data_IF_146675098564
#
_entry.id   IF_146675098564
#
_cell.length_a   1.000
_cell.length_b   1.000
_cell.length_c   1.000
_cell.angle_alpha   90.00
_cell.angle_beta   90.00
_cell.angle_gamma   90.00
#
_symmetry.space_group_name_H-M   'P 1'
#
loop_
_entity.id
_entity.type
_entity.pdbx_description
1 polymer ?
#
# COMPACT_ATOMS: atom_id res chain seq x y z
N UNK A 1 -86.25 -15.07 -30.47
CA UNK A 1 -85.74 -14.29 -31.46
C UNK A 1 -84.85 -14.40 -31.04
N UNK A 2 -83.58 -15.05 -32.11
CA UNK A 2 -82.56 -15.01 -31.78
C UNK A 2 -81.40 -14.25 -32.63
N UNK A 3 -80.56 -12.91 -32.32
CA UNK A 3 -79.65 -12.89 -33.36
C UNK A 3 -77.67 -13.04 -32.76
N UNK A 4 -77.99 -13.62 -33.64
CA UNK A 4 -76.24 -13.53 -33.94
C UNK A 4 -75.77 -12.57 -33.75
N UNK A 5 -74.43 -12.26 -33.18
CA UNK A 5 -73.64 -11.28 -33.50
C UNK A 5 -72.65 -12.06 -33.74
N UNK A 6 -71.70 -11.87 -34.73
CA UNK A 6 -70.32 -12.30 -35.37
C UNK A 6 -69.24 -11.59 -34.53
N UNK A 7 -68.03 -12.28 -33.96
CA UNK A 7 -67.06 -11.27 -33.32
C UNK A 7 -65.82 -11.98 -34.25
N UNK A 8 -65.27 -10.67 -35.16
CA UNK A 8 -64.38 -10.61 -36.20
C UNK A 8 -62.42 -10.84 -34.85
N UNK A 9 -61.93 -11.77 -35.41
CA UNK A 9 -61.19 -12.02 -34.77
C UNK A 9 -59.77 -11.33 -35.39
N UNK A 10 -59.29 -10.35 -35.17
CA UNK A 10 -58.00 -9.53 -35.69
C UNK A 10 -56.61 -10.45 -34.95
N UNK A 11 -56.01 -11.14 -36.11
CA UNK A 11 -54.91 -11.65 -35.53
C UNK A 11 -53.82 -10.60 -35.66
N UNK A 12 -53.03 -10.63 -34.34
CA UNK A 12 -51.79 -9.38 -34.33
C UNK A 12 -50.54 -10.40 -35.17
N UNK A 13 -50.05 -10.04 -36.05
CA UNK A 13 -48.54 -10.87 -36.13
C UNK A 13 -47.87 -9.84 -35.22
N UNK A 14 -46.95 -10.41 -34.26
CA UNK A 14 -45.89 -10.23 -33.64
C UNK A 14 -44.71 -10.27 -34.56
N UNK A 15 -43.90 -9.46 -34.97
CA UNK A 15 -42.42 -9.32 -35.67
C UNK A 15 -41.50 -9.22 -34.41
N UNK A 16 -40.90 -10.21 -34.68
CA UNK A 16 -39.15 -10.59 -34.01
C UNK A 16 -38.46 -9.68 -34.20
N UNK A 17 -38.47 -8.59 -33.74
CA UNK A 17 -36.71 -8.20 -34.63
C UNK A 17 -35.73 -8.49 -33.73
N UNK A 18 -35.24 -9.40 -34.58
CA UNK A 18 -33.73 -10.02 -34.04
C UNK A 18 -32.68 -8.64 -33.75
N UNK A 19 -32.38 -8.13 -32.62
CA UNK A 19 -31.46 -7.21 -32.37
C UNK A 19 -29.77 -8.10 -32.36
N UNK A 20 -29.13 -7.79 -33.41
CA UNK A 20 -28.05 -8.14 -34.41
C UNK A 20 -26.96 -7.27 -32.56
N UNK A 21 -26.55 -7.88 -31.63
CA UNK A 21 -25.55 -7.21 -30.60
C UNK A 21 -24.13 -7.75 -31.16
N UNK A 22 -23.94 -6.80 -32.00
CA UNK A 22 -22.13 -6.87 -32.66
C UNK A 22 -21.45 -6.21 -31.26
N UNK A 23 -20.78 -7.93 -30.61
CA UNK A 23 -19.83 -7.60 -29.81
C UNK A 23 -18.74 -6.88 -30.33
N UNK A 24 -18.19 -5.75 -30.32
CA UNK A 24 -16.86 -4.72 -30.98
C UNK A 24 -16.29 -5.86 -29.82
N UNK A 25 -15.26 -6.62 -30.15
CA UNK A 25 -14.17 -6.76 -29.95
C UNK A 25 -12.96 -5.67 -29.77
N UNK A 26 -12.78 -4.59 -28.96
CA UNK A 26 -11.50 -4.25 -28.87
C UNK A 26 -10.52 -4.64 -28.52
N UNK A 27 -9.98 -4.87 -29.84
CA UNK A 27 -8.57 -5.82 -29.71
C UNK A 27 -7.70 -4.73 -28.80
N UNK A 28 -6.79 -5.57 -27.76
CA UNK A 28 -5.96 -4.51 -26.49
C UNK A 28 -4.95 -3.51 -27.57
N UNK A 29 -4.85 -2.38 -27.76
CA UNK A 29 -3.86 -1.84 -28.71
C UNK A 29 -2.47 -1.82 -27.69
N UNK A 30 -1.50 -3.38 -28.50
CA UNK A 30 -0.28 -3.34 -28.54
C UNK A 30 0.78 -2.12 -28.40
N UNK A 31 0.87 -1.23 -27.73
CA UNK A 31 1.38 -0.45 -27.63
C UNK A 31 3.03 -0.97 -27.88
N UNK A 32 3.76 -1.07 -29.02
CA UNK A 32 5.38 -1.81 -29.06
C UNK A 32 5.79 -1.13 -28.15
N UNK A 33 6.75 -1.27 -27.16
CA UNK A 33 7.76 -1.34 -26.87
C UNK A 33 8.98 -0.56 -27.22
N UNK A 34 9.35 1.03 -26.88
CA UNK A 34 10.41 1.38 -27.69
C UNK A 34 11.59 0.76 -28.40
N UNK A 35 12.15 1.09 -29.45
CA UNK A 35 13.21 0.21 -29.85
C UNK A 35 14.24 0.58 -29.24
N UNK A 36 15.15 -0.71 -28.32
CA UNK A 36 16.39 -0.68 -27.90
C UNK A 36 15.65 -1.03 -26.03
N UNK A 37 14.61 -0.98 -26.15
CA UNK A 37 14.15 -1.78 -24.53
C UNK A 37 14.71 -2.66 -24.34
N UNK A 38 15.18 -3.22 -23.08
CA UNK A 38 14.93 -4.43 -22.40
C UNK A 38 13.70 -4.69 -22.30
N UNK A 39 13.98 -6.06 -22.23
CA UNK A 39 12.82 -7.01 -21.22
C UNK A 39 12.50 -6.15 -19.79
N UNK A 40 11.41 -6.17 -19.60
CA UNK A 40 10.72 -5.67 -18.25
C UNK A 40 11.46 -6.04 -17.09
N UNK A 41 12.05 -4.79 -16.83
CA UNK A 41 12.81 -6.32 -15.11
C UNK A 41 11.56 -7.04 -14.40
N UNK A 42 12.20 -7.96 -13.72
CA UNK A 42 11.67 -9.22 -13.45
C UNK A 42 10.89 -8.68 -12.21
N UNK A 43 11.26 -7.72 -11.24
CA UNK A 43 10.40 -6.90 -10.09
C UNK A 43 9.52 -6.46 -10.37
N UNK A 44 9.11 -5.59 -11.45
CA UNK A 44 8.45 -4.98 -12.39
C UNK A 44 7.15 -5.50 -12.66
N UNK A 45 7.31 -6.56 -13.44
CA UNK A 45 6.75 -7.62 -13.95
C UNK A 45 5.59 -8.20 -12.37
N UNK A 46 6.50 -8.88 -11.52
CA UNK A 46 5.86 -9.39 -10.72
C UNK A 46 5.02 -7.83 -9.62
N UNK A 47 5.40 -6.69 -9.77
CA UNK A 47 4.79 -5.87 -9.19
C UNK A 47 3.48 -4.69 -9.44
N UNK A 48 3.88 -4.83 -10.27
CA UNK A 48 2.87 -4.02 -11.46
C UNK A 48 1.98 -5.10 -12.57
N UNK A 49 2.22 -5.99 -13.06
CA UNK A 49 1.89 -7.17 -13.70
C UNK A 49 1.01 -8.39 -12.71
N UNK A 50 1.52 -8.94 -12.13
CA UNK A 50 1.31 -10.07 -11.63
C UNK A 50 0.32 -9.94 -10.71
N UNK A 51 -0.65 -11.11 -10.85
CA UNK A 51 -2.05 -11.59 -10.03
C UNK A 51 -1.59 -12.11 -8.84
N UNK A 52 -0.73 -12.50 -8.49
CA UNK A 52 0.08 -12.61 -7.39
C UNK A 52 0.47 -11.47 -6.01
N UNK A 53 0.81 -10.35 -6.76
CA UNK A 53 1.16 -9.20 -6.26
C UNK A 53 -0.53 -8.41 -5.51
N UNK A 54 -1.41 -8.29 -7.09
CA UNK A 54 -2.68 -7.95 -5.98
C UNK A 54 -3.64 -8.67 -5.08
N UNK A 55 -3.58 -10.16 -5.37
CA UNK A 55 -4.09 -10.99 -4.48
C UNK A 55 -3.67 -10.61 -2.63
N UNK A 56 -1.75 -10.52 -2.90
CA UNK A 56 -1.02 -10.32 -2.02
C UNK A 56 -1.87 -8.75 -1.14
N UNK A 57 -1.44 -7.65 -1.83
CA UNK A 57 -2.03 -6.51 -1.00
C UNK A 57 -3.73 -6.49 -1.02
N UNK A 58 -4.34 -7.45 -1.62
CA UNK A 58 -6.16 -6.88 -1.29
C UNK A 58 -6.26 -8.02 0.22
N UNK A 59 -5.48 -9.07 0.12
CA UNK A 59 -4.90 -10.14 1.50
C UNK A 59 -4.79 -9.05 2.89
N UNK A 60 -3.31 -7.90 2.36
CA UNK A 60 -3.33 -7.18 3.53
C UNK A 60 -3.72 -6.43 3.65
N UNK A 61 -4.97 -5.79 2.81
CA UNK A 61 -5.92 -4.53 3.37
C UNK A 61 -7.36 -5.66 3.85
N UNK A 62 -7.33 -6.34 3.43
CA UNK A 62 -8.43 -7.26 4.01
C UNK A 62 -8.05 -7.70 5.68
N UNK A 63 -7.10 -7.64 5.69
CA UNK A 63 -6.20 -8.10 7.39
C UNK A 63 -6.44 -6.73 8.10
N UNK A 64 -5.99 -5.59 7.26
CA UNK A 64 -5.69 -4.52 7.71
C UNK A 64 -7.46 -4.20 8.72
N UNK A 65 -8.60 -4.09 7.53
CA UNK A 65 -9.59 -3.92 7.53
C UNK A 65 -10.33 -4.57 9.43
N UNK A 66 -9.73 -5.86 9.20
CA UNK A 66 -10.60 -6.48 9.77
C UNK A 66 -9.89 -6.39 11.13
N UNK A 67 -8.54 -6.39 11.52
CA UNK A 67 -7.72 -5.81 12.70
C UNK A 67 -8.47 -4.35 13.46
N UNK A 68 -8.31 -3.42 12.36
CA UNK A 68 -8.79 -1.97 12.72
C UNK A 68 -10.38 -2.43 13.19
N UNK A 69 -10.65 -2.95 12.76
CA UNK A 69 -12.48 -3.12 12.96
C UNK A 69 -12.70 -3.83 14.51
N UNK A 70 -11.95 -4.38 14.76
CA UNK A 70 -11.66 -5.44 16.12
C UNK A 70 -11.41 -4.53 17.05
N UNK A 71 -10.01 -4.07 16.69
CA UNK A 71 -9.51 -2.17 17.62
C UNK A 71 -10.08 -1.07 18.24
N UNK A 72 -10.97 -0.74 16.80
CA UNK A 72 -11.83 0.50 17.10
C UNK A 72 -13.55 0.06 17.84
N UNK A 73 -13.95 -1.13 18.53
CA UNK A 73 -14.89 -1.76 18.77
C UNK A 73 -14.73 -1.31 20.48
N UNK A 74 -13.38 -1.93 20.46
CA UNK A 74 -12.52 -1.72 22.21
C UNK A 74 -11.87 -0.77 23.15
N UNK A 75 -12.09 0.57 21.94
CA UNK A 75 -11.66 1.74 21.77
C UNK A 75 -13.08 3.09 22.12
N UNK A 76 -13.86 2.57 21.23
CA UNK A 76 -14.98 3.32 21.08
C UNK A 76 -16.41 2.29 21.33
N UNK A 77 -16.89 2.79 22.36
CA UNK A 77 -18.90 2.71 22.35
C UNK A 77 -19.84 3.31 21.80
N UNK A 78 -20.05 2.86 21.04
CA UNK A 78 -21.22 3.80 20.66
C UNK A 78 -21.93 3.63 21.39
N UNK A 79 -22.71 4.26 22.41
CA UNK A 79 -23.72 4.21 23.60
C UNK A 79 -23.79 4.39 24.63
N UNK A 80 -22.05 4.91 25.37
CA UNK A 80 -22.37 5.68 26.37
C UNK A 80 -21.96 4.55 27.64
N UNK A 81 -22.18 3.12 27.26
CA UNK A 81 -21.99 1.87 28.30
C UNK A 81 -20.45 2.25 29.38
N UNK A 82 -20.36 1.99 30.66
CA UNK A 82 -19.33 2.15 31.08
C UNK A 82 -18.28 1.02 30.88
N UNK A 83 -16.87 1.50 30.74
CA UNK A 83 -15.36 0.68 30.49
C UNK A 83 -15.28 0.07 29.15
N UNK A 84 -14.84 1.09 28.18
CA UNK A 84 -13.85 1.01 27.44
C UNK A 84 -12.30 1.20 28.41
N UNK A 85 -12.03 -0.54 28.01
CA UNK A 85 -10.43 -0.57 28.20
C UNK A 85 -10.22 -0.26 27.21
N UNK A 86 -9.29 1.19 27.11
CA UNK A 86 -8.24 2.11 26.40
C UNK A 86 -7.15 0.95 26.37
N UNK A 87 -6.84 0.80 25.04
CA UNK A 87 -5.86 0.02 24.71
C UNK A 87 -4.29 0.60 25.41
N UNK A 88 -3.33 0.82 25.84
CA UNK A 88 -2.38 1.51 26.76
C UNK A 88 -1.59 2.32 25.39
N UNK A 89 -1.22 1.71 24.58
CA UNK A 89 -0.47 1.77 23.19
C UNK A 89 -0.46 2.11 22.49
N UNK A 90 0.24 2.68 21.32
CA UNK A 90 -0.06 2.55 20.16
C UNK A 90 0.98 1.10 19.67
N UNK A 91 1.28 1.56 18.14
CA UNK A 91 2.25 0.77 17.39
C UNK A 91 3.05 1.11 17.13
N UNK A 92 3.27 2.87 17.12
CA UNK A 92 4.55 3.50 16.89
C UNK A 92 5.28 3.15 18.56
N UNK A 93 6.86 2.63 17.90
CA UNK A 93 7.87 2.56 19.31
C UNK A 93 7.85 3.94 19.36
N UNK A 94 8.21 3.84 21.01
CA UNK A 94 9.27 5.46 21.41
C UNK A 94 10.49 5.78 21.16
N UNK A 95 10.66 6.86 21.31
CA UNK A 95 12.00 7.67 19.85
C UNK A 95 13.05 7.00 21.16
N UNK A 96 13.38 6.28 22.10
CA UNK A 96 14.27 5.66 23.15
C UNK A 96 14.43 4.24 23.16
N UNK A 97 13.60 3.44 22.17
CA UNK A 97 12.76 1.93 22.05
C UNK A 97 14.23 1.48 20.79
N UNK A 98 14.18 0.42 20.98
CA UNK A 98 15.52 -0.05 19.99
C UNK A 98 14.52 -1.88 19.68
N UNK A 99 15.15 -2.56 18.70
CA UNK A 99 13.96 -4.14 18.31
C UNK A 99 14.08 -4.72 18.99
N UNK A 100 15.33 -4.63 20.04
CA UNK A 100 15.29 -5.85 21.14
C UNK A 100 14.74 -5.22 22.40
N UNK A 101 14.44 -4.13 22.57
CA UNK A 101 13.54 -3.68 23.67
C UNK A 101 12.17 -2.56 23.43
N UNK A 102 11.33 -3.33 22.74
CA UNK A 102 10.36 -2.14 21.65
C UNK A 102 9.49 -1.68 23.35
N UNK A 103 9.16 -0.02 23.30
CA UNK A 103 8.67 0.07 23.88
C UNK A 103 7.13 0.90 22.59
N UNK A 104 6.15 1.26 23.65
CA UNK A 104 5.28 1.78 22.40
C UNK A 104 4.66 3.42 23.27
N UNK A 105 3.92 4.30 22.38
CA UNK A 105 3.98 5.44 22.26
C UNK A 105 2.59 5.17 23.18
N UNK A 106 2.22 6.07 24.24
CA UNK A 106 0.60 5.72 24.59
C UNK A 106 -0.35 6.65 24.22
N UNK A 107 -1.54 5.70 24.21
CA UNK A 107 -2.56 5.80 23.89
C UNK A 107 -3.82 6.65 24.51
N UNK A 108 -3.48 7.34 25.16
CA UNK A 108 -4.25 8.20 26.72
C UNK A 108 -4.92 9.27 26.21
N UNK A 109 -6.26 9.30 26.02
CA UNK A 109 -6.83 10.65 25.26
C UNK A 109 -6.81 10.90 23.83
N UNK A 110 -6.28 10.07 23.11
CA UNK A 110 -5.90 10.34 21.63
C UNK A 110 -6.91 9.73 21.28
N UNK A 111 -7.25 10.28 19.45
CA UNK A 111 -8.30 9.09 18.87
C UNK A 111 -7.35 8.43 17.74
N UNK A 112 -8.04 7.29 17.34
CA UNK A 112 -7.46 6.51 16.63
C UNK A 112 -7.20 6.69 15.30
N UNK A 113 -5.99 6.37 14.74
CA UNK A 113 -5.50 6.42 13.23
C UNK A 113 -4.69 5.50 13.22
N UNK A 114 -4.50 5.10 11.42
CA UNK A 114 -3.26 4.19 11.06
C UNK A 114 -2.55 5.23 10.43
N UNK A 115 -1.42 4.62 9.95
CA UNK A 115 -0.38 5.31 9.41
C UNK A 115 0.17 4.41 8.07
N UNK A 116 0.20 5.14 6.87
CA UNK A 116 0.63 4.36 5.64
C UNK A 116 1.55 5.39 4.94
N UNK A 117 2.26 4.50 4.38
CA UNK A 117 3.49 4.94 3.16
C UNK A 117 2.48 5.29 2.01
N UNK A 118 3.45 6.28 1.19
CA UNK A 118 2.05 6.44 0.05
C UNK A 118 2.80 5.59 -1.38
N UNK A 119 4.50 5.09 -1.33
CA UNK A 119 4.33 4.61 -3.05
C UNK A 119 4.86 3.38 -2.84
N UNK A 120 3.77 2.49 -3.50
CA UNK A 120 4.44 0.99 -3.94
C UNK A 120 3.34 0.60 -2.34
N UNK A 121 2.39 1.07 -1.51
CA UNK A 121 1.67 1.60 -0.62
C UNK A 121 0.42 1.72 -0.47
N UNK A 122 0.44 2.56 -0.65
CA UNK A 122 -1.15 3.29 -1.60
C UNK A 122 -1.41 3.28 -2.63
N UNK A 123 -0.27 4.46 -3.27
CA UNK A 123 -0.15 4.58 -5.08
C UNK A 123 0.77 3.21 -5.88
N UNK A 124 0.63 2.55 -6.34
CA UNK A 124 1.56 2.27 -7.78
C UNK A 124 1.79 3.56 -8.22
N UNK A 125 3.30 3.87 -8.73
CA UNK A 125 3.87 4.81 -9.41
C UNK A 125 4.30 4.13 -10.98
N UNK A 126 3.73 3.14 -11.71
CA UNK A 126 3.23 2.92 -12.47
C UNK A 126 3.99 3.87 -14.25
N UNK A 127 3.57 4.82 -14.46
CA UNK A 127 4.01 5.72 -14.85
C UNK A 127 5.95 6.19 -14.99
N UNK A 128 5.81 6.63 -13.67
CA UNK A 128 7.22 6.63 -13.38
C UNK A 128 8.13 5.03 -13.85
N UNK A 129 7.93 4.13 -12.95
CA UNK A 129 8.82 2.76 -12.68
C UNK A 129 8.64 2.24 -14.89
N UNK A 130 7.73 2.89 -15.54
CA UNK A 130 7.91 2.82 -16.63
C UNK A 130 8.75 3.41 -17.49
N UNK A 131 8.67 4.57 -17.68
CA UNK A 131 9.85 5.81 -17.65
C UNK A 131 11.34 5.06 -16.86
N UNK A 132 11.87 4.76 -15.95
CA UNK A 132 12.88 4.28 -15.23
C UNK A 132 13.11 3.07 -16.22
N UNK A 133 12.33 1.99 -16.30
CA UNK A 133 12.59 1.07 -17.09
C UNK A 133 13.06 1.21 -18.51
N UNK A 134 12.46 2.41 -19.19
CA UNK A 134 12.84 2.29 -20.54
C UNK A 134 13.99 3.35 -20.94
N UNK A 135 13.98 3.90 -19.32
CA UNK A 135 15.34 4.93 -19.88
C UNK A 135 16.58 3.99 -19.37
N UNK A 136 16.67 2.98 -19.27
CA UNK A 136 17.83 2.17 -18.19
C UNK A 136 18.89 2.46 -17.33
N UNK A 137 18.46 3.97 -16.80
CA UNK A 137 19.41 4.98 -16.35
C UNK A 137 18.87 4.46 -14.71
N UNK A 138 20.14 5.03 -13.90
CA UNK A 138 20.19 4.57 -12.80
C UNK A 138 19.14 6.30 -12.00
N UNK A 139 18.53 5.77 -10.70
CA UNK A 139 18.12 6.48 -10.18
C UNK A 139 17.85 8.21 -10.34
N UNK A 140 17.40 8.95 -10.42
CA UNK A 140 17.63 10.38 -10.28
C UNK A 140 16.66 11.25 -9.87
N UNK A 141 16.78 11.94 -8.94
CA UNK A 141 16.23 12.57 -7.88
C UNK A 141 15.25 13.82 -8.30
N UNK A 142 15.90 14.29 -9.34
CA UNK A 142 15.26 15.54 -10.02
C UNK A 142 14.02 14.71 -10.98
N UNK A 143 14.23 13.84 -11.65
CA UNK A 143 13.50 12.85 -12.25
C UNK A 143 12.44 12.68 -11.47
N UNK A 144 12.50 11.93 -10.21
CA UNK A 144 11.33 12.05 -9.02
C UNK A 144 10.62 12.98 -9.12
N UNK A 145 11.37 14.12 -8.87
CA UNK A 145 11.02 15.62 -8.39
C UNK A 145 9.89 15.84 -9.10
N UNK A 146 10.03 15.72 -10.86
CA UNK A 146 9.16 15.93 -11.76
C UNK A 146 8.12 15.03 -11.86
N UNK A 147 8.40 14.17 -11.25
CA UNK A 147 7.10 12.40 -11.68
C UNK A 147 6.62 13.21 -10.48
N UNK A 148 6.88 13.45 -8.74
CA UNK A 148 5.66 13.79 -8.16
C UNK A 148 4.85 14.84 -8.63
N UNK A 149 5.80 16.00 -9.34
CA UNK A 149 4.80 16.84 -9.71
C UNK A 149 4.00 16.79 -10.84
N UNK A 150 3.90 15.66 -11.13
CA UNK A 150 2.47 15.20 -12.42
C UNK A 150 1.21 15.23 -12.14
N UNK A 151 0.93 15.04 -10.84
CA UNK A 151 -0.44 14.74 -9.97
C UNK A 151 -0.79 13.63 -9.94
N UNK A 152 -0.09 12.05 -10.03
CA UNK A 152 -0.15 11.00 -10.43
C UNK A 152 -1.29 11.02 -11.60
N UNK A 153 -1.27 11.42 -12.35
CA UNK A 153 -1.49 11.10 -14.12
C UNK A 153 -1.74 9.41 -14.08
N UNK A 154 -0.85 8.93 -14.09
CA UNK A 154 0.00 7.73 -14.55
C UNK A 154 0.11 6.88 -12.66
N UNK A 155 -0.40 7.26 -12.18
CA UNK A 155 -0.47 6.29 -11.10
C UNK A 155 -1.90 5.52 -10.54
N UNK A 156 -2.18 4.77 -9.85
CA UNK A 156 -3.20 4.16 -9.60
C UNK A 156 -2.99 3.71 -8.47
N UNK A 157 -4.04 3.75 -7.38
CA UNK A 157 -4.48 2.63 -5.85
C UNK A 157 -3.83 1.46 -6.15
N UNK A 158 -3.27 1.14 -5.00
CA UNK A 158 -2.56 -0.61 -4.48
C UNK A 158 -4.32 -1.06 -4.78
N UNK A 159 -3.70 -2.51 -5.48
CA UNK A 159 -5.40 -3.37 -5.09
C UNK A 159 -5.77 -3.81 -3.81
N UNK A 160 -7.04 -3.29 -3.29
CA UNK A 160 -7.32 -3.02 -2.07
C UNK A 160 -7.56 -1.68 -1.29
N UNK A 161 -6.38 -1.05 -1.35
CA UNK A 161 -6.29 0.12 -0.62
C UNK A 161 -7.64 1.06 -0.45
N UNK A 162 -8.33 1.33 -1.35
CA UNK A 162 -9.61 2.19 -1.80
C UNK A 162 -10.60 1.97 -0.82
N UNK A 163 -11.36 0.96 -1.17
CA UNK A 163 -11.81 -0.13 -0.40
C UNK A 163 -11.65 -0.29 1.18
N UNK A 164 -10.30 -0.51 1.61
CA UNK A 164 -10.05 -0.44 2.96
C UNK A 164 -10.56 0.43 3.85
N UNK A 165 -9.05 1.43 3.36
CA UNK A 165 -9.05 3.04 3.36
C UNK A 165 -10.64 3.45 3.57
N UNK A 166 -11.82 3.48 2.67
CA UNK A 166 -12.81 4.04 2.64
C UNK A 166 -13.72 3.21 4.26
N UNK A 167 -13.52 2.20 4.59
CA UNK A 167 -14.62 1.19 5.11
C UNK A 167 -13.48 1.73 6.91
N UNK A 168 -12.30 1.75 6.66
CA UNK A 168 -11.81 2.52 8.03
C UNK A 168 -12.22 3.81 8.68
N UNK A 169 -12.16 4.31 7.30
CA UNK A 169 -12.50 6.51 8.01
C UNK A 169 -14.18 5.97 8.42
N UNK A 170 -14.52 4.97 8.00
CA UNK A 170 -16.47 5.00 7.90
C UNK A 170 -16.61 3.97 9.53
N UNK A 171 -15.61 3.82 9.92
CA UNK A 171 -15.46 3.30 11.39
C UNK A 171 -14.98 4.15 12.40
N UNK A 172 -14.81 5.79 11.90
CA UNK A 172 -14.31 7.18 12.48
C UNK A 172 -12.60 6.47 12.33
N UNK A 173 -11.51 6.01 12.40
CA UNK A 173 -10.02 6.06 12.32
C UNK A 173 -9.81 7.12 11.04
N UNK A 174 -8.89 7.42 11.69
CA UNK A 174 -8.08 8.82 10.90
C UNK A 174 -7.06 8.13 9.87
N UNK A 175 -7.40 8.50 8.75
CA UNK A 175 -5.90 7.30 8.18
C UNK A 175 -5.09 8.38 7.50
N UNK A 176 -3.95 8.26 7.96
CA UNK A 176 -2.81 9.59 8.01
C UNK A 176 -1.70 8.53 6.88
N UNK A 177 -1.23 9.13 6.02
CA UNK A 177 0.27 9.22 5.24
C UNK A 177 1.30 9.62 5.74
N UNK A 178 2.62 9.07 5.87
CA UNK A 178 3.68 9.53 6.07
C UNK A 178 4.90 9.17 4.99
N UNK A 179 5.25 9.77 3.90
CA UNK A 179 5.91 9.32 3.20
C UNK A 179 6.81 10.18 3.07
N UNK A 180 8.08 9.75 2.03
CA UNK A 180 9.49 10.01 1.54
C UNK A 180 9.12 11.26 0.08
N UNK A 181 8.06 11.05 0.01
CA UNK A 181 7.35 12.86 -1.24
C UNK A 181 7.80 13.91 -0.52
N UNK A 182 8.43 14.71 -1.40
CA UNK A 182 9.07 16.18 -0.16
C UNK A 182 7.58 16.95 -0.41
N UNK A 183 8.00 17.68 0.82
CA UNK A 183 6.85 18.60 1.47
C UNK A 183 6.88 20.05 0.74
N UNK A 184 7.83 20.48 -0.31
CA UNK A 184 7.57 21.04 -1.04
C UNK A 184 6.46 21.33 -2.06
N UNK A 185 6.24 19.66 -2.96
CA UNK A 185 5.88 19.35 -3.65
C UNK A 185 4.16 18.58 -3.31
N UNK A 186 3.63 18.61 -1.73
CA UNK A 186 2.62 18.38 -1.10
C UNK A 186 1.24 18.36 -1.83
N UNK A 187 1.07 19.97 -2.41
CA UNK A 187 -0.33 19.83 -3.44
C UNK A 187 -0.15 18.54 -4.35
N UNK A 188 0.63 18.45 -5.05
CA UNK A 188 0.56 17.42 -5.86
C UNK A 188 0.30 16.22 -5.30
N UNK A 189 0.94 15.80 -4.08
CA UNK A 189 0.55 14.77 -3.18
C UNK A 189 -0.83 14.33 -2.89
N UNK A 190 -1.40 15.44 -2.37
CA UNK A 190 -2.65 15.49 -2.36
C UNK A 190 -3.72 15.19 -3.21
N UNK A 191 -3.19 15.68 -5.05
CA UNK A 191 -3.81 15.43 -5.96
C UNK A 191 -3.57 13.98 -6.19
N UNK A 192 -2.77 13.58 -6.37
CA UNK A 192 -2.46 12.18 -6.60
C UNK A 192 -3.28 10.98 -5.52
N UNK A 193 -2.99 11.50 -4.35
CA UNK A 193 -3.78 10.46 -3.26
C UNK A 193 -5.32 10.48 -4.02
N UNK A 194 -6.68 11.96 -4.15
CA UNK A 194 -7.35 11.93 -3.55
C UNK A 194 -7.79 11.66 -5.28
N UNK A 195 -6.95 11.51 -6.47
CA UNK A 195 -7.06 10.95 -8.43
C UNK A 195 -7.59 9.74 -7.74
N UNK A 196 -6.59 8.55 -6.73
CA UNK A 196 -7.10 7.85 -6.87
C UNK A 196 -7.67 6.99 -5.91
N UNK A 197 -8.68 8.28 -5.24
CA UNK A 197 -9.66 7.55 -4.80
C UNK A 197 -9.54 7.09 -2.95
N UNK A 198 -8.12 7.30 -2.77
CA UNK A 198 -7.73 7.34 -1.37
C UNK A 198 -7.56 8.75 -0.36
N UNK A 199 -8.26 10.21 -0.54
CA UNK A 199 -8.59 10.68 0.05
C UNK A 199 -10.25 11.05 0.88
N UNK A 200 -10.54 12.01 1.35
CA UNK A 200 -9.54 13.41 1.89
C UNK A 200 -8.44 13.56 2.29
N UNK A 201 -7.22 14.05 2.11
CA UNK A 201 -6.06 14.28 2.31
C UNK A 201 -5.44 15.64 2.59
N UNK A 202 -4.73 15.75 3.69
CA UNK A 202 -4.11 17.25 4.08
C UNK A 202 -2.89 17.29 4.70
N UNK A 203 -1.91 18.20 3.69
CA UNK A 203 -0.86 18.29 4.33
C UNK A 203 -1.07 18.45 5.50
N UNK A 204 0.17 18.66 6.68
CA UNK A 204 0.34 18.88 8.00
C UNK A 204 -1.15 18.16 9.11
N UNK A 205 -2.18 17.67 8.25
CA UNK A 205 -3.08 17.39 9.26
C UNK A 205 -3.23 15.92 9.14
N UNK A 206 -2.73 15.37 7.91
CA UNK A 206 -3.02 14.10 7.44
C UNK A 206 -2.07 13.39 6.46
N UNK A 207 -1.28 14.30 6.42
CA UNK A 207 -0.23 13.65 5.01
C UNK A 207 1.46 14.57 5.99
N UNK A 208 1.84 13.46 5.81
CA UNK A 208 3.01 14.00 6.42
C UNK A 208 4.51 13.59 5.28
N UNK A 209 5.60 14.52 5.29
CA UNK A 209 5.93 14.06 4.31
C UNK A 209 7.72 14.86 4.49
N UNK A 210 8.44 13.88 3.83
CA UNK A 210 10.08 14.53 3.84
C UNK A 210 10.18 16.19 3.85
N UNK A 211 10.41 16.55 4.49
CA UNK A 211 10.96 18.39 5.24
C UNK A 211 9.96 18.71 6.26
N UNK A 212 8.63 17.96 6.75
CA UNK A 212 7.64 18.25 7.60
C UNK A 212 8.70 17.79 9.62
N UNK A 213 9.88 17.11 9.27
CA UNK A 213 10.34 16.91 10.28
C UNK A 213 11.98 16.84 9.92
N UNK A 214 12.68 17.00 11.07
CA UNK A 214 14.07 16.81 11.15
C UNK A 214 14.86 15.18 10.42
N UNK A 215 15.64 14.64 9.94
CA UNK A 215 16.18 13.90 9.79
C UNK A 215 16.18 13.45 8.50
N UNK A 216 15.57 14.15 7.50
CA UNK A 216 15.79 14.05 6.25
C UNK A 216 14.67 12.68 5.49
N UNK A 217 15.08 11.28 4.90
CA UNK A 217 14.41 10.42 4.87
C UNK A 217 13.73 9.54 5.73
N UNK A 218 14.83 9.61 7.05
CA UNK A 218 13.94 8.95 8.10
C UNK A 218 12.57 9.71 8.27
N UNK A 219 11.47 7.97 9.10
CA UNK A 219 10.26 8.50 9.08
C UNK A 219 9.51 8.63 10.44
N UNK A 220 10.44 7.66 11.39
CA UNK A 220 10.32 8.16 12.53
C UNK A 220 10.04 9.32 13.29
N UNK A 221 10.76 10.23 12.94
CA UNK A 221 10.61 11.75 13.55
C UNK A 221 9.18 12.18 12.90
N UNK A 222 8.34 11.79 11.88
CA UNK A 222 7.18 12.13 11.94
C UNK A 222 6.27 11.25 12.14
N UNK A 223 6.35 10.02 12.59
CA UNK A 223 5.49 9.42 13.19
C UNK A 223 5.19 9.87 14.71
N UNK A 224 6.50 10.52 15.51
CA UNK A 224 6.25 11.04 16.75
C UNK A 224 5.73 11.95 16.76
N UNK A 225 5.36 12.86 15.89
CA UNK A 225 4.47 14.09 15.47
C UNK A 225 3.06 13.34 15.32
N UNK A 226 2.88 12.21 14.74
CA UNK A 226 1.43 11.80 14.50
C UNK A 226 1.05 11.52 15.57
N UNK A 227 2.66 10.46 16.08
CA UNK A 227 1.68 9.41 17.55
C UNK A 227 1.18 10.42 18.84
N UNK A 228 2.02 11.83 18.75
CA UNK A 228 1.45 12.63 19.80
C UNK A 228 0.23 12.74 19.71
N UNK A 229 -0.14 13.01 18.77
CA UNK A 229 -1.69 13.96 18.34
C UNK A 229 -2.71 12.54 18.13
N UNK A 230 -2.33 11.51 17.70
CA UNK A 230 -3.33 9.95 17.92
C UNK A 230 -2.88 9.06 18.60
N UNK A 231 -3.62 8.15 18.50
CA UNK A 231 -3.63 6.92 19.01
C UNK A 231 -3.29 5.76 17.35
N UNK A 232 -1.74 5.75 16.98
CA UNK A 232 -1.90 4.94 15.99
C UNK A 232 -2.09 3.81 16.02
N UNK A 233 -3.36 2.60 15.66
CA UNK A 233 -3.04 1.61 16.04
C UNK A 233 -3.06 0.11 15.20
N UNK A 234 -2.28 1.00 13.86
CA UNK A 234 -1.81 0.18 12.97
C UNK A 234 -0.77 1.26 12.01
N UNK A 235 0.19 0.66 11.20
CA UNK A 235 1.31 1.03 10.06
C UNK A 235 0.94 -0.14 8.78
N UNK A 236 0.94 0.79 7.68
CA UNK A 236 1.03 0.45 6.43
C UNK A 236 2.26 0.80 5.74
N UNK A 237 3.19 -0.17 5.12
CA UNK A 237 4.03 -0.12 4.14
C UNK A 237 4.81 -1.01 3.42
N UNK A 238 5.72 -0.98 2.41
CA UNK A 238 6.09 -1.96 1.53
C UNK A 238 7.47 -1.91 2.21
N UNK A 239 8.06 -0.88 3.04
CA UNK A 239 9.46 -1.09 3.16
C UNK A 239 9.31 -1.33 5.08
N UNK A 240 10.08 -2.08 5.70
CA UNK A 240 10.60 -2.52 6.85
C UNK A 240 10.73 -1.09 7.66
N UNK A 241 11.42 -0.03 7.33
CA UNK A 241 11.45 1.24 7.27
C UNK A 241 10.33 2.44 7.08
N UNK A 242 9.20 1.73 7.17
CA UNK A 242 7.51 2.27 7.47
C UNK A 242 7.27 2.05 8.48
N UNK A 243 7.53 1.00 9.44
CA UNK A 243 7.30 0.80 10.99
C UNK A 243 8.39 1.47 12.17
N UNK A 244 9.54 1.52 11.72
CA UNK A 244 10.28 2.14 11.90
C UNK A 244 11.96 1.79 11.37
N UNK A 245 12.46 2.87 11.49
CA UNK A 245 13.75 3.47 11.03
C UNK A 245 14.62 2.73 11.73
N UNK A 246 14.62 2.20 12.94
CA UNK A 246 15.49 0.81 13.34
C UNK A 246 15.83 -0.14 12.25
N UNK A 247 14.93 -0.54 11.07
CA UNK A 247 15.14 -1.52 10.76
C UNK A 247 16.49 -0.90 9.55
N UNK A 248 15.98 0.18 9.65
CA UNK A 248 17.37 0.56 8.82
C UNK A 248 18.64 1.27 8.95
N UNK A 249 19.26 1.41 10.56
CA UNK A 249 20.48 1.45 11.31
C UNK A 249 21.17 0.73 11.06
N UNK A 250 21.70 0.42 10.24
CA UNK A 250 22.80 -0.21 9.45
C UNK A 250 23.00 -1.51 9.84
N UNK A 251 21.88 -1.95 9.64
CA UNK A 251 21.72 -3.90 9.96
C UNK A 251 22.08 -4.17 8.00
N UNK A 252 22.69 -4.97 8.69
CA UNK A 252 22.90 -6.37 7.08
C UNK A 252 21.48 -6.75 6.78
N UNK A 253 21.30 -7.36 5.91
CA UNK A 253 20.33 -8.49 5.23
C UNK A 253 19.63 -9.63 6.34
N UNK A 254 20.89 -9.97 6.52
CA UNK A 254 20.54 -11.52 7.71
C UNK A 254 20.16 -10.96 9.02
N UNK A 255 20.71 -9.68 9.55
CA UNK A 255 20.30 -9.28 10.81
C UNK A 255 19.14 -8.17 10.86
N UNK A 256 18.62 -7.82 9.52
CA UNK A 256 17.11 -7.48 9.11
C UNK A 256 16.05 -8.17 9.41
N UNK A 257 16.36 -9.91 8.71
CA UNK A 257 15.86 -10.85 8.24
C UNK A 257 15.18 -11.72 10.23
N UNK A 258 16.72 -11.91 10.55
CA UNK A 258 16.50 -11.91 12.39
C UNK A 258 15.75 -11.19 12.93
N UNK A 259 15.97 -9.48 12.78
CA UNK A 259 14.66 -8.81 13.69
C UNK A 259 12.95 -8.75 13.62
N UNK A 260 13.07 -9.25 12.07
CA UNK A 260 11.57 -9.41 11.84
C UNK A 260 10.94 -10.40 13.32
N UNK A 261 11.79 -12.00 13.09
CA UNK A 261 11.49 -12.68 13.51
C UNK A 261 11.75 -12.85 15.44
N UNK A 262 12.17 -11.53 15.60
CA UNK A 262 12.31 -11.27 17.43
C UNK A 262 10.93 -11.23 17.64
N UNK A 263 11.01 -12.64 19.44
CA UNK A 263 9.38 -12.35 19.48
C UNK A 263 9.07 -11.38 20.16
N UNK A 264 9.58 -10.24 20.49
CA UNK A 264 9.19 -8.50 20.60
C UNK A 264 8.77 -7.92 19.66
N UNK A 265 8.83 -8.16 18.35
CA UNK A 265 7.99 -7.65 17.20
C UNK A 265 7.79 -8.89 16.43
N UNK A 266 7.79 -9.56 16.13
CA UNK A 266 7.01 -10.68 15.28
C UNK A 266 5.56 -10.77 15.43
N UNK A 267 5.00 -10.87 16.99
CA UNK A 267 3.72 -10.69 17.45
C UNK A 267 3.40 -9.24 16.62
N UNK A 268 3.47 -8.56 16.16
CA UNK A 268 2.94 -6.86 15.34
C UNK A 268 3.02 -7.68 13.82
N UNK A 269 3.11 -8.37 13.08
CA UNK A 269 2.94 -8.69 12.05
C UNK A 269 1.65 -9.32 12.04
N UNK A 270 0.90 -8.28 11.14
CA UNK A 270 -0.34 -8.62 10.71
C UNK A 270 -1.33 -8.44 11.74
N UNK A 271 -0.86 -7.91 13.08
CA UNK A 271 -1.53 -7.54 14.24
C UNK A 271 -1.00 -5.80 14.91
N UNK A 272 -1.16 -5.27 13.79
CA UNK A 272 -0.63 -3.61 14.32
C UNK A 272 0.26 -3.41 12.72
N UNK A 273 1.25 -4.25 12.90
CA UNK A 273 2.34 -3.83 11.11
C UNK A 273 1.71 -4.76 10.13
N UNK A 274 1.81 -3.95 9.04
CA UNK A 274 1.04 -4.34 7.93
C UNK A 274 2.43 -4.17 6.83
N UNK A 275 2.53 -5.59 6.01
CA UNK A 275 4.05 -5.19 5.03
C UNK A 275 2.88 -5.31 3.62
N UNK A 276 3.25 -4.47 2.88
CA UNK A 276 3.17 -5.15 1.47
C UNK A 276 4.54 -4.99 0.34
N UNK A 277 4.82 -6.03 -0.77
CA UNK A 277 5.50 -6.70 -1.39
C UNK A 277 6.19 -5.32 -2.18
N UNK A 278 7.21 -5.29 -2.41
CA UNK A 278 8.26 -4.44 -3.27
C UNK A 278 9.59 -4.95 -3.18
N UNK A 279 9.58 -5.31 -4.77
CA UNK A 279 11.07 -6.35 -5.46
C UNK A 279 11.61 -5.11 -6.04
N UNK A 280 11.18 -3.99 -6.58
CA UNK A 280 11.60 -3.11 -7.44
C UNK A 280 12.54 -2.10 -6.89
N UNK A 281 12.62 -2.24 -5.38
CA UNK A 281 13.47 -1.14 -5.11
C UNK A 281 13.45 -0.73 -3.66
N UNK A 282 14.32 0.46 -2.66
CA UNK A 282 14.31 -0.40 -1.40
C UNK A 282 15.62 -0.88 -0.78
N UNK A 283 15.83 -1.02 0.77
CA UNK A 283 17.08 -1.72 1.45
C UNK A 283 15.93 -3.17 1.46
N UNK A 284 15.22 -3.38 0.93
CA UNK A 284 14.94 -4.94 0.94
C UNK A 284 15.77 -5.87 0.16
N UNK A 285 16.18 -4.90 -1.45
CA UNK A 285 16.81 -5.50 -2.04
C UNK A 285 18.37 -5.61 -1.46
N UNK A 286 18.83 -4.93 -0.70
CA UNK A 286 19.96 -5.23 -0.07
C UNK A 286 21.36 -6.62 -0.12
N UNK A 287 21.91 -6.72 -0.19
CA UNK A 287 23.12 -8.25 -0.12
C UNK A 287 23.61 -8.50 -1.15
N UNK A 288 24.74 -9.12 -1.47
CA UNK A 288 25.52 -9.38 -1.95
C UNK A 288 25.18 -10.83 -1.78
N UNK A 289 26.03 -11.73 -2.76
CA UNK A 289 25.54 -13.35 -3.40
C UNK A 289 25.26 -14.38 -2.18
N UNK A 290 26.14 -14.05 -0.87
CA UNK A 290 26.59 -15.13 -0.06
C UNK A 290 25.41 -14.23 1.33
N UNK A 291 24.81 -13.20 1.31
CA UNK A 291 23.98 -12.14 2.09
C UNK A 291 22.69 -13.00 1.84
N UNK A 292 22.37 -13.04 0.34
CA UNK A 292 21.34 -13.68 -0.14
C UNK A 292 20.98 -15.42 -0.15
N UNK A 293 22.37 -15.91 -0.21
CA UNK A 293 22.16 -17.57 -0.28
C UNK A 293 23.13 -17.99 0.62
N UNK A 294 23.21 -18.07 1.97
CA UNK A 294 24.07 -18.83 2.99
C UNK A 294 24.76 -19.81 2.74
N UNK A 295 25.72 -20.59 3.16
CA UNK A 295 26.48 -20.89 2.71
C UNK A 295 25.69 -22.58 3.13
N UNK A 296 25.27 -23.01 3.79
CA UNK A 296 25.01 -24.17 4.52
C UNK A 296 23.84 -24.72 3.57
N UNK A 297 23.30 -23.67 2.91
CA UNK A 297 21.86 -23.96 2.06
C UNK A 297 22.52 -23.85 0.78
N UNK A 298 23.32 -23.90 0.18
CA UNK A 298 24.02 -23.86 -1.26
C UNK A 298 24.02 -25.48 -1.59
N UNK A 299 23.42 -25.58 -2.62
CA UNK A 299 22.88 -26.94 -3.40
C UNK A 299 24.33 -26.85 -4.74
N UNK A 300 25.05 -27.49 -5.21
CA UNK A 300 25.78 -27.16 -5.83
C UNK A 300 25.46 -28.78 -7.09
N UNK A 301 25.30 -28.27 -8.52
CA UNK A 301 25.21 -29.61 -9.37
C UNK A 301 26.08 -30.06 -9.39
N UNK A 302 25.66 -31.47 -9.14
CA UNK A 302 27.02 -32.49 -9.78
C UNK A 302 27.24 -32.77 -11.22
N UNK A 303 26.31 -32.22 -12.09
CA UNK A 303 26.25 -32.63 -13.26
C UNK A 303 27.16 -31.31 -14.46
N UNK A 304 27.16 -30.19 -13.33
CA UNK A 304 27.89 -29.06 -14.07
C UNK A 304 29.84 -29.45 -14.06
N UNK A 305 30.39 -30.06 -12.99
CA UNK A 305 31.80 -30.07 -12.66
C UNK A 305 32.34 -30.84 -14.28
N UNK A 306 32.61 -30.12 -14.95
CA UNK A 306 33.38 -30.59 -16.33
C UNK A 306 34.84 -31.28 -15.65
N UNK A 307 34.88 -32.55 -16.45
CA UNK A 307 35.81 -32.82 -15.82
C UNK A 307 37.06 -32.43 -16.93
#
# INVERSE_FOLDING_TARGET
MIRRSVVDSCIWAFGIAAALSGCVSIAPVTVAAPPGVRGVPTGMQYLYGSGEVAAISRQAYAALTTYVSGRSRMHWPVGGGPTVRMLPQSVVLASDATLAAPRFVDCVGKRPAIVLDVDETALLNTGYEYADAASGLPYDAARWERWERSDGRASGAVPGAVDALKAIRALGVTVIFNSNRTAVNARYTEAALTRAGLGPVRHGETLFLKGDAPGGSAKDPRRAIIAARYCVIAMVGDQLGDMTDLFNAGLTPAQRRSATAAPEVAGLWGNGWFLLTNPVYGTALAGDYDAVFPTDQRWVDPGTTKE
#
